data_IF_142490215762
#
_entry.id   IF_142490215762
#
_cell.length_a   1.000
_cell.length_b   1.000
_cell.length_c   1.000
_cell.angle_alpha   90.00
_cell.angle_beta   90.00
_cell.angle_gamma   90.00
#
_symmetry.space_group_name_H-M   'P 1'
#
loop_
_entity.id
_entity.type
_entity.pdbx_description
1 polymer ?
#
# COMPACT_ATOMS: atom_id res chain seq x y z
N UNK A 1 -26.81 16.46 66.02
CA UNK A 1 -26.05 15.77 65.41
C UNK A 1 -25.98 15.99 63.93
N UNK A 2 -25.27 16.31 63.16
CA UNK A 2 -26.32 16.48 61.74
C UNK A 2 -24.68 15.27 60.68
N UNK A 3 -24.85 15.00 59.98
CA UNK A 3 -23.81 14.02 59.32
C UNK A 3 -23.52 14.89 58.26
N UNK A 4 -22.37 15.25 57.53
CA UNK A 4 -21.68 15.92 56.26
C UNK A 4 -22.26 15.08 55.07
N UNK A 5 -22.33 16.40 54.58
CA UNK A 5 -22.64 15.54 53.40
C UNK A 5 -21.26 15.55 52.44
N UNK A 6 -20.47 14.75 51.99
CA UNK A 6 -19.42 14.77 50.96
C UNK A 6 -19.56 14.87 50.04
N UNK A 7 -19.68 16.01 49.24
CA UNK A 7 -19.62 15.96 47.68
C UNK A 7 -18.31 15.95 46.80
N UNK A 8 -18.79 14.42 46.24
CA UNK A 8 -17.33 13.97 45.54
C UNK A 8 -17.67 14.73 43.78
N UNK A 9 -16.77 15.44 43.27
CA UNK A 9 -16.17 16.21 42.63
C UNK A 9 -15.93 15.33 41.49
N UNK A 10 -16.44 14.90 40.60
CA UNK A 10 -15.92 13.75 39.75
C UNK A 10 -15.26 15.35 38.19
N UNK A 11 -13.94 15.04 38.39
CA UNK A 11 -13.45 15.70 37.64
C UNK A 11 -13.33 15.10 36.16
N UNK A 12 -14.52 15.35 35.05
CA UNK A 12 -14.12 15.44 33.60
C UNK A 12 -13.04 15.35 32.71
N UNK A 13 -12.15 14.44 32.72
CA UNK A 13 -10.99 15.17 31.90
C UNK A 13 -11.57 14.61 30.51
N UNK A 14 -11.68 15.51 29.69
CA UNK A 14 -11.72 15.49 28.27
C UNK A 14 -10.49 15.52 27.36
N UNK A 15 -10.10 14.05 27.13
CA UNK A 15 -8.60 14.12 26.20
C UNK A 15 -9.14 14.48 24.99
N UNK A 16 -8.50 15.61 24.70
CA UNK A 16 -8.97 16.13 23.42
C UNK A 16 -7.48 15.11 22.98
N UNK A 17 -7.50 14.47 21.73
CA UNK A 17 -7.13 13.41 20.76
C UNK A 17 -7.06 14.40 19.69
N UNK A 18 -5.74 15.23 19.27
CA UNK A 18 -5.70 15.83 18.11
C UNK A 18 -5.70 15.43 16.90
N UNK A 19 -6.12 15.20 15.50
CA UNK A 19 -5.27 15.10 14.63
C UNK A 19 -4.15 15.00 14.60
N UNK A 20 -3.80 14.10 14.08
CA UNK A 20 -2.07 14.09 13.84
C UNK A 20 -2.31 14.08 11.96
N UNK A 21 -2.59 15.26 11.76
CA UNK A 21 -2.48 15.84 9.94
C UNK A 21 -0.79 14.73 9.82
N UNK A 22 -1.03 13.43 9.27
CA UNK A 22 0.31 12.97 8.46
C UNK A 22 0.38 14.10 6.96
N UNK A 23 1.50 14.65 7.11
CA UNK A 23 2.08 15.75 6.28
C UNK A 23 1.87 14.63 4.92
N UNK A 24 1.47 14.45 3.84
CA UNK A 24 1.73 13.45 3.10
C UNK A 24 2.64 14.81 2.17
N UNK A 25 3.97 14.09 1.52
CA UNK A 25 4.64 14.85 0.54
C UNK A 25 4.01 15.30 -0.57
N UNK A 26 4.25 16.07 -1.02
CA UNK A 26 3.79 16.57 -2.10
C UNK A 26 4.06 15.85 -3.25
N UNK A 27 3.28 14.72 -4.10
CA UNK A 27 3.73 14.12 -4.81
C UNK A 27 4.04 14.98 -6.27
N UNK A 28 5.06 14.40 -6.59
CA UNK A 28 5.67 14.85 -8.28
C UNK A 28 4.64 14.84 -9.34
N UNK A 29 3.80 15.84 -9.28
CA UNK A 29 2.53 15.77 -10.70
C UNK A 29 3.20 15.58 -12.22
N UNK A 30 4.06 15.51 -11.94
CA UNK A 30 5.41 15.34 -13.63
C UNK A 30 5.33 14.20 -13.92
N UNK A 31 5.02 13.37 -13.12
CA UNK A 31 5.45 11.55 -13.55
C UNK A 31 3.78 11.53 -13.44
N UNK A 32 3.29 11.96 -13.07
CA UNK A 32 1.47 11.05 -13.13
C UNK A 32 0.91 10.94 -14.73
N UNK A 33 0.42 9.51 -15.00
CA UNK A 33 -0.19 9.39 -16.23
C UNK A 33 -1.11 10.36 -16.33
N UNK A 34 -1.07 10.64 -17.85
CA UNK A 34 -2.83 12.04 -18.22
C UNK A 34 -3.69 11.24 -18.13
N UNK A 35 -4.38 9.88 -17.89
CA UNK A 35 -5.33 9.17 -17.31
C UNK A 35 -5.77 8.01 -16.53
N UNK A 36 -6.25 7.56 -16.05
CA UNK A 36 -6.36 6.35 -14.90
C UNK A 36 -6.37 4.88 -16.23
N UNK A 37 -6.84 5.12 -17.64
CA UNK A 37 -6.26 4.16 -18.81
C UNK A 37 -4.88 3.85 -18.98
N UNK A 38 -4.54 5.62 -19.25
CA UNK A 38 -3.06 5.46 -19.64
C UNK A 38 -1.75 4.73 -18.47
N UNK A 39 -2.69 5.41 -17.31
CA UNK A 39 -1.82 4.33 -16.00
C UNK A 39 -1.75 2.72 -15.95
N UNK A 40 -3.23 2.03 -15.94
CA UNK A 40 -3.40 0.81 -16.50
C UNK A 40 -2.55 0.30 -17.31
N UNK A 41 -2.57 0.74 -18.98
CA UNK A 41 -2.19 0.18 -19.51
C UNK A 41 -0.31 -0.02 -18.90
N UNK A 42 0.05 1.72 -18.96
CA UNK A 42 1.40 1.42 -18.50
C UNK A 42 2.41 0.55 -16.94
N UNK A 43 1.19 0.13 -16.16
CA UNK A 43 1.64 -0.58 -15.37
C UNK A 43 1.50 -2.58 -15.83
N UNK A 44 0.81 -2.54 -17.30
CA UNK A 44 0.56 -3.86 -17.67
C UNK A 44 2.00 -4.28 -18.59
N UNK A 45 1.94 -2.92 -19.66
CA UNK A 45 2.84 -3.01 -20.42
C UNK A 45 4.29 -3.04 -19.47
N UNK A 46 4.62 -2.69 -18.62
CA UNK A 46 5.95 -2.83 -17.40
C UNK A 46 5.94 -4.48 -16.95
N UNK A 47 4.87 -4.94 -16.52
CA UNK A 47 4.50 -6.02 -16.07
C UNK A 47 5.07 -6.95 -17.22
N UNK A 48 4.88 -6.65 -18.18
CA UNK A 48 4.69 -7.62 -19.32
C UNK A 48 6.47 -7.87 -20.25
N UNK A 49 7.03 -6.73 -19.95
CA UNK A 49 8.59 -6.53 -20.39
C UNK A 49 9.27 -6.91 -19.11
N UNK A 50 9.04 -7.11 -17.83
CA UNK A 50 9.64 -7.27 -16.27
C UNK A 50 9.85 -8.66 -16.29
N UNK A 51 8.66 -9.52 -16.66
CA UNK A 51 8.45 -10.76 -16.43
C UNK A 51 9.52 -11.76 -16.64
N UNK A 52 10.03 -12.73 -16.42
CA UNK A 52 11.22 -13.53 -16.60
C UNK A 52 10.98 -14.27 -17.99
N UNK A 53 11.81 -14.35 -19.32
CA UNK A 53 11.93 -15.06 -20.41
C UNK A 53 12.25 -16.28 -20.07
N UNK A 54 13.10 -17.27 -19.39
CA UNK A 54 13.54 -17.96 -18.86
C UNK A 54 12.92 -18.71 -17.56
N UNK A 55 12.99 -20.03 -17.22
CA UNK A 55 12.82 -20.64 -16.17
C UNK A 55 14.23 -21.20 -15.97
N UNK A 56 14.24 -21.78 -14.37
CA UNK A 56 15.39 -21.95 -13.78
C UNK A 56 15.35 -23.16 -13.88
N UNK A 57 13.79 -23.82 -14.03
CA UNK A 57 14.05 -25.30 -13.48
C UNK A 57 13.52 -25.32 -11.96
N UNK A 58 13.51 -24.73 -11.16
CA UNK A 58 13.40 -24.64 -10.02
C UNK A 58 11.72 -23.89 -9.42
N UNK A 59 10.66 -24.87 -9.22
CA UNK A 59 9.80 -23.83 -9.51
C UNK A 59 9.63 -22.81 -8.07
N UNK A 60 9.62 -23.09 -6.95
CA UNK A 60 9.80 -21.93 -6.02
C UNK A 60 10.45 -20.55 -6.06
N UNK A 61 11.68 -20.49 -7.02
CA UNK A 61 12.35 -19.55 -8.05
C UNK A 61 11.76 -19.09 -8.85
N UNK A 62 11.20 -19.75 -9.58
CA UNK A 62 10.53 -19.16 -10.70
C UNK A 62 9.46 -18.82 -10.67
N UNK A 63 8.61 -19.15 -9.36
CA UNK A 63 7.65 -18.46 -8.75
C UNK A 63 7.83 -16.79 -8.55
N UNK A 64 8.62 -17.09 -7.41
CA UNK A 64 9.37 -15.96 -6.52
C UNK A 64 9.41 -14.18 -7.55
N UNK A 65 10.18 -15.04 -8.63
CA UNK A 65 11.06 -14.24 -10.10
C UNK A 65 9.54 -13.89 -10.72
N UNK A 66 8.51 -14.63 -10.59
CA UNK A 66 7.64 -14.67 -11.59
C UNK A 66 6.33 -13.06 -10.97
N UNK A 67 6.40 -13.26 -9.35
CA UNK A 67 5.69 -12.61 -9.00
C UNK A 67 6.28 -11.29 -7.99
N UNK A 68 7.26 -10.98 -8.17
CA UNK A 68 8.08 -9.86 -7.76
C UNK A 68 7.57 -8.85 -9.35
N UNK A 69 7.58 -8.43 -10.51
CA UNK A 69 6.88 -7.82 -11.88
C UNK A 69 5.35 -7.66 -10.99
N UNK A 70 4.67 -8.62 -11.10
CA UNK A 70 3.30 -8.99 -10.95
C UNK A 70 2.96 -8.19 -9.77
N UNK A 71 3.59 -8.40 -8.67
CA UNK A 71 3.23 -7.82 -7.75
C UNK A 71 3.20 -6.45 -7.84
N UNK A 72 4.74 -5.58 -8.18
CA UNK A 72 4.83 -3.87 -8.58
C UNK A 72 4.12 -3.70 -9.75
N UNK A 73 2.97 -4.36 -10.49
CA UNK A 73 2.17 -3.79 -11.50
C UNK A 73 1.21 -3.91 -10.51
N UNK A 74 0.82 -4.48 -9.77
CA UNK A 74 -0.26 -4.29 -8.58
C UNK A 74 -0.16 -3.19 -7.87
N UNK A 75 0.81 -2.80 -7.56
CA UNK A 75 1.21 -1.81 -6.86
C UNK A 75 1.03 -0.39 -7.63
N UNK A 76 1.35 -0.52 -8.96
CA UNK A 76 1.05 0.31 -9.88
C UNK A 76 -0.40 0.82 -10.46
N UNK A 77 -0.70 -0.46 -10.67
CA UNK A 77 -2.39 0.01 -10.73
C UNK A 77 -3.42 0.55 -9.20
N UNK A 78 -2.81 -0.01 -8.27
CA UNK A 78 -3.38 0.92 -7.10
C UNK A 78 -2.91 2.26 -6.98
N UNK A 79 -1.74 2.90 -7.23
CA UNK A 79 -1.46 3.75 -7.23
C UNK A 79 -2.42 4.89 -8.31
N UNK A 80 -2.76 4.05 -9.40
CA UNK A 80 -3.55 4.72 -10.35
C UNK A 80 -5.54 5.10 -9.72
N UNK A 81 -5.63 4.03 -9.06
CA UNK A 81 -6.94 4.26 -8.32
C UNK A 81 -6.67 5.17 -7.06
N UNK A 82 -5.85 5.36 -6.76
CA UNK A 82 -5.53 6.36 -5.23
C UNK A 82 -5.35 7.76 -5.74
N UNK A 83 -5.34 8.01 -7.74
CA UNK A 83 -5.04 9.03 -8.42
C UNK A 83 -6.69 9.30 -8.63
N UNK A 84 -6.81 8.48 -8.95
CA UNK A 84 -8.11 8.75 -10.41
C UNK A 84 -9.54 8.69 -10.00
N UNK A 85 -9.67 6.95 -8.82
CA UNK A 85 -10.70 6.53 -7.99
C UNK A 85 -10.99 7.73 -6.95
N UNK A 86 -12.51 7.07 -7.08
CA UNK A 86 -13.43 8.15 -6.66
C UNK A 86 -14.51 7.33 -5.46
N UNK A 87 -14.58 6.46 -5.30
CA UNK A 87 -14.62 5.11 -4.75
C UNK A 87 -13.99 4.96 -3.32
N UNK A 88 -14.98 5.12 -1.96
CA UNK A 88 -13.61 5.39 -0.97
C UNK A 88 -13.21 3.58 -0.74
N UNK A 89 -13.89 2.74 -0.43
CA UNK A 89 -13.77 1.64 -0.09
C UNK A 89 -12.85 1.08 -1.14
N UNK A 90 -12.54 1.25 -2.33
CA UNK A 90 -11.82 0.62 -3.79
C UNK A 90 -10.65 1.11 -3.30
N UNK A 91 -10.37 2.46 -2.92
CA UNK A 91 -9.07 3.62 -2.24
C UNK A 91 -8.70 2.94 -1.23
N UNK A 92 -9.28 2.86 -0.11
CA UNK A 92 -8.91 2.11 1.03
C UNK A 92 -7.97 0.84 0.87
N UNK A 93 -8.81 -0.23 -0.24
CA UNK A 93 -8.17 -1.55 -0.08
C UNK A 93 -7.11 -1.38 -1.54
N UNK A 94 -6.74 0.01 -2.05
CA UNK A 94 -5.68 0.18 -3.27
C UNK A 94 -4.54 0.27 -1.93
N UNK A 95 -4.83 1.28 -0.76
CA UNK A 95 -3.65 1.45 -0.11
C UNK A 95 -3.50 0.42 0.01
N UNK A 96 -4.39 -0.34 0.85
CA UNK A 96 -3.80 -1.85 1.62
C UNK A 96 -3.17 -2.94 0.90
N UNK A 97 -3.15 -3.02 -0.66
CA UNK A 97 -2.78 -3.49 -1.48
C UNK A 97 -0.67 -3.36 -1.70
N UNK A 98 -1.10 -2.13 -1.63
CA UNK A 98 0.14 -1.15 -1.41
C UNK A 98 1.02 -1.63 -0.66
N UNK A 99 0.66 -1.70 0.53
CA UNK A 99 1.54 -1.70 1.99
C UNK A 99 1.62 -3.21 1.84
N UNK A 100 0.35 -4.18 1.13
CA UNK A 100 0.90 -5.57 1.58
C UNK A 100 2.11 -6.13 0.35
N UNK A 101 1.45 -5.61 -0.94
CA UNK A 101 2.40 -5.92 -1.44
C UNK A 101 4.20 -5.74 -1.71
N UNK A 102 4.41 -4.38 -0.97
CA UNK A 102 5.75 -4.02 -1.26
C UNK A 102 6.63 -5.03 0.35
N UNK A 103 5.69 -5.18 1.39
CA UNK A 103 5.77 -6.24 1.93
C UNK A 103 6.42 -7.98 1.44
N UNK A 104 5.53 -8.06 0.40
CA UNK A 104 5.61 -9.48 -0.52
C UNK A 104 6.94 -9.17 -1.33
N UNK A 105 6.78 -8.30 -1.97
CA UNK A 105 8.34 -8.00 -3.08
C UNK A 105 9.20 -8.31 -2.22
N UNK A 106 9.56 -8.02 -1.01
CA UNK A 106 10.52 -7.72 0.31
C UNK A 106 10.95 -9.61 0.31
N UNK A 107 9.74 -10.27 0.84
CA UNK A 107 10.02 -11.11 0.87
C UNK A 107 10.57 -12.32 -0.36
N UNK A 108 10.19 -12.11 -1.48
CA UNK A 108 10.01 -13.01 -2.84
C UNK A 108 11.59 -12.44 -2.69
N UNK A 109 12.19 -10.86 -2.96
CA UNK A 109 13.41 -10.79 -3.29
C UNK A 109 14.55 -11.62 -2.61
N UNK A 110 14.05 -11.28 -1.32
CA UNK A 110 15.20 -12.15 -0.42
C UNK A 110 15.07 -13.90 -0.45
N UNK A 111 13.86 -14.08 -0.80
CA UNK A 111 14.03 -15.80 -1.08
C UNK A 111 14.93 -15.90 -2.40
N UNK A 112 15.03 -15.14 -3.35
CA UNK A 112 15.57 -15.41 -4.61
C UNK A 112 17.14 -14.75 -4.25
N UNK A 113 17.87 -14.38 -3.42
CA UNK A 113 19.14 -14.00 -3.30
C UNK A 113 19.43 -15.11 -2.60
N UNK A 114 18.97 -15.79 -1.92
CA UNK A 114 19.32 -17.27 -1.15
C UNK A 114 18.97 -18.24 -1.97
N UNK A 115 19.05 -18.35 -2.69
CA UNK A 115 18.61 -19.55 -3.89
C UNK A 115 18.94 -19.30 -5.50
N UNK A 116 19.85 -18.47 -5.15
CA UNK A 116 20.41 -17.90 -6.59
C UNK A 116 21.59 -19.18 -6.58
#
# INVERSE_FOLDING_TARGET
MTPLKSVLLAALLMSTSAPVAAAEKPMDHSMMPASAEHGFMAAMEKMKADMPKDYTGNPDVDFARMMVPHHQSAIAMAEVELTFGKDEKMRELAQKMIDMQKMEIDQLNAFIAANQ
#
